data_IF_848913951557
#
_entry.id   IF_848913951557
#
_cell.length_a   1.000
_cell.length_b   1.000
_cell.length_c   1.000
_cell.angle_alpha   90.00
_cell.angle_beta   90.00
_cell.angle_gamma   90.00
#
_symmetry.space_group_name_H-M   'P 1'
#
loop_
_entity.id
_entity.type
_entity.pdbx_description
1 polymer ?
#
# COMPACT_ATOMS: atom_id res chain seq x y z
N UNK A 1 6.33 -27.18 10.89
CA UNK A 1 6.16 -27.34 9.61
C UNK A 1 6.83 -26.29 9.18
N UNK A 2 7.74 -26.67 7.68
CA UNK A 2 8.76 -25.88 7.46
C UNK A 2 8.17 -25.04 6.36
N UNK A 3 7.74 -23.42 6.73
CA UNK A 3 7.75 -22.47 5.50
C UNK A 3 8.05 -23.06 4.07
N UNK A 4 7.57 -23.31 3.11
CA UNK A 4 7.80 -23.02 1.67
C UNK A 4 8.47 -22.02 1.08
N UNK A 5 9.31 -22.05 1.28
CA UNK A 5 9.66 -20.36 0.58
C UNK A 5 9.33 -20.18 -0.92
N UNK A 6 8.27 -19.64 -0.69
CA UNK A 6 7.26 -19.20 -2.25
C UNK A 6 8.74 -18.35 -2.79
N UNK A 7 9.13 -18.01 -3.88
CA UNK A 7 9.80 -17.55 -5.31
C UNK A 7 9.44 -17.42 -6.10
N UNK A 8 9.78 -16.27 -6.80
CA UNK A 8 9.57 -16.03 -8.48
C UNK A 8 9.65 -14.74 -8.65
N UNK A 9 9.58 -14.38 -9.94
CA UNK A 9 9.52 -13.15 -10.68
C UNK A 9 8.46 -12.43 -10.25
N UNK A 10 8.75 -11.05 -10.16
CA UNK A 10 7.44 -10.02 -9.98
C UNK A 10 7.63 -8.99 -10.63
N UNK A 11 6.34 -8.31 -11.02
CA UNK A 11 6.60 -6.97 -11.67
C UNK A 11 6.07 -6.01 -10.48
N UNK A 12 6.38 -4.81 -10.51
CA UNK A 12 5.43 -3.91 -9.66
C UNK A 12 4.84 -2.93 -10.46
N UNK A 13 3.83 -2.70 -9.80
CA UNK A 13 3.10 -0.67 -9.97
C UNK A 13 3.50 -0.38 -8.64
N UNK A 14 2.77 1.16 -8.82
CA UNK A 14 2.76 1.76 -7.76
C UNK A 14 1.32 2.32 -7.36
N UNK A 15 0.52 2.68 -6.48
CA UNK A 15 -0.85 3.14 -6.05
C UNK A 15 -0.73 3.36 -4.69
N UNK A 16 -1.81 4.77 -4.50
CA UNK A 16 -2.22 4.95 -3.18
C UNK A 16 -4.12 5.46 -3.33
N UNK A 17 -4.65 4.53 -3.65
CA UNK A 17 -6.16 5.03 -3.46
C UNK A 17 -7.04 5.22 -2.46
N UNK A 18 -6.18 5.45 -1.49
CA UNK A 18 -6.90 5.84 0.03
C UNK A 18 -7.65 4.61 0.65
N UNK A 19 -8.41 3.77 0.07
CA UNK A 19 -9.15 2.99 0.00
C UNK A 19 -8.84 2.11 1.57
N UNK A 20 -9.68 1.26 2.42
CA UNK A 20 -9.65 0.28 3.13
C UNK A 20 -8.94 -0.76 2.57
N UNK A 21 -7.49 -1.52 3.48
CA UNK A 21 -7.19 -2.28 2.07
C UNK A 21 -7.63 -3.60 2.80
N UNK A 22 -7.74 -4.47 1.93
CA UNK A 22 -8.74 -5.87 1.96
C UNK A 22 -8.21 -6.66 3.11
N UNK A 23 -7.03 -6.54 3.19
CA UNK A 23 -6.60 -7.64 4.45
C UNK A 23 -7.25 -6.63 5.92
N UNK A 24 -7.58 -6.02 6.09
CA UNK A 24 -8.18 -5.10 7.12
C UNK A 24 -9.80 -6.02 7.66
N UNK A 25 -10.27 -6.52 6.43
CA UNK A 25 -11.36 -7.15 7.14
C UNK A 25 -10.78 -8.39 8.03
N UNK A 26 -11.87 -8.54 9.10
CA UNK A 26 -12.04 -9.34 9.90
C UNK A 26 -12.23 -11.27 9.12
N UNK A 27 -11.43 -12.48 9.92
CA UNK A 27 -11.65 -13.17 8.78
C UNK A 27 -11.20 -13.76 7.30
N UNK A 28 -10.20 -12.32 6.99
CA UNK A 28 -9.43 -12.90 5.28
C UNK A 28 -8.35 -14.01 5.89
N UNK A 29 -7.69 -14.42 7.00
CA UNK A 29 -6.44 -14.72 7.27
C UNK A 29 -5.82 -15.50 8.77
N UNK A 30 -5.89 -16.89 8.95
CA UNK A 30 -5.16 -16.68 10.43
C UNK A 30 -3.96 -16.01 10.97
N UNK A 31 -4.39 -14.69 11.44
CA UNK A 31 -3.43 -13.23 11.85
C UNK A 31 -3.74 -13.01 13.34
N UNK A 32 -2.67 -12.33 13.97
CA UNK A 32 -2.86 -11.94 15.39
C UNK A 32 -4.43 -11.00 15.26
N UNK A 33 -4.27 -9.89 14.19
CA UNK A 33 -5.40 -8.92 14.23
C UNK A 33 -5.57 -8.83 12.73
N UNK A 34 -6.93 -8.13 11.97
CA UNK A 34 -6.41 -7.22 10.59
C UNK A 34 -5.74 -6.26 10.90
N UNK A 35 -5.37 -6.31 9.31
CA UNK A 35 -4.36 -4.84 9.08
C UNK A 35 -5.29 -3.54 9.65
N UNK A 36 -4.74 -3.07 10.16
CA UNK A 36 -5.32 -1.39 11.16
C UNK A 36 -5.83 -0.64 10.29
N UNK A 37 -7.08 0.14 9.92
CA UNK A 37 -7.53 0.95 9.04
C UNK A 37 -7.53 2.45 10.31
N UNK A 38 -8.00 3.85 9.76
CA UNK A 38 -8.00 4.82 10.33
C UNK A 38 -9.03 6.14 9.75
N UNK A 39 -9.64 6.78 10.12
CA UNK A 39 -10.16 7.82 10.10
C UNK A 39 -9.87 8.90 8.55
N UNK A 40 -10.84 9.63 8.82
CA UNK A 40 -10.16 10.49 7.36
C UNK A 40 -9.13 11.61 8.34
N UNK A 41 -8.74 11.35 9.70
CA UNK A 41 -7.89 12.61 10.45
C UNK A 41 -6.34 11.30 10.60
N UNK A 42 -6.20 9.80 9.85
CA UNK A 42 -5.32 9.51 10.29
C UNK A 42 -5.59 8.81 11.73
N UNK A 43 -6.96 8.91 12.70
CA UNK A 43 -6.85 8.01 13.70
C UNK A 43 -7.07 6.88 13.50
N UNK A 44 -6.75 5.72 14.10
CA UNK A 44 -6.61 4.54 13.97
C UNK A 44 -8.18 3.68 14.66
N UNK A 45 -8.60 2.97 13.80
CA UNK A 45 -9.97 2.77 14.03
C UNK A 45 -10.23 1.13 14.77
N UNK A 46 -10.85 1.39 15.81
CA UNK A 46 -11.17 -0.27 16.25
C UNK A 46 -11.70 -1.37 16.27
N UNK A 47 -12.61 -0.90 15.05
CA UNK A 47 -13.56 -2.27 14.64
C UNK A 47 -12.95 -2.26 13.44
N UNK A 48 -12.13 -3.46 13.04
CA UNK A 48 -12.23 -3.77 11.26
C UNK A 48 -13.54 -4.23 10.88
N UNK A 49 -14.93 -4.27 10.77
CA UNK A 49 -15.65 -4.26 9.90
C UNK A 49 -16.28 -2.60 9.86
N UNK A 50 -15.52 -1.60 10.08
CA UNK A 50 -16.13 -0.37 9.62
C UNK A 50 -15.78 -0.10 8.10
N UNK A 51 -16.84 0.13 7.10
CA UNK A 51 -16.65 -0.24 5.84
C UNK A 51 -15.69 1.16 4.93
N UNK A 52 -15.43 0.41 3.96
CA UNK A 52 -14.75 1.19 3.40
C UNK A 52 -14.94 2.38 2.93
N UNK A 53 -13.84 3.67 2.44
CA UNK A 53 -14.25 4.93 2.10
C UNK A 53 -14.45 4.74 0.58
N UNK A 54 -13.88 3.91 -0.32
CA UNK A 54 -14.08 3.58 -1.56
C UNK A 54 -15.47 2.90 -1.57
N UNK A 55 -16.19 2.60 -0.45
CA UNK A 55 -17.59 2.24 -0.60
C UNK A 55 -18.21 2.83 0.48
N UNK A 56 -18.11 4.33 0.17
CA UNK A 56 -19.11 5.18 1.20
C UNK A 56 -19.07 4.79 2.69
N UNK A 57 -18.09 4.17 3.22
CA UNK A 57 -17.93 4.46 4.80
C UNK A 57 -16.58 5.29 5.34
N UNK A 58 -16.37 4.91 6.37
CA UNK A 58 -15.30 6.05 6.89
C UNK A 58 -13.78 5.07 7.31
N UNK A 59 -14.02 4.13 6.55
CA UNK A 59 -12.48 3.44 6.71
C UNK A 59 -11.22 3.83 5.24
N UNK A 60 -10.28 4.60 6.14
CA UNK A 60 -9.10 4.15 4.72
C UNK A 60 -7.99 3.65 5.30
N UNK A 61 -6.93 3.75 4.49
CA UNK A 61 -5.24 3.43 4.84
C UNK A 61 -4.67 4.00 5.76
N UNK A 62 -4.48 3.75 6.82
CA UNK A 62 -3.48 4.54 7.31
C UNK A 62 -2.36 5.17 7.16
N UNK A 63 -1.82 6.04 7.45
CA UNK A 63 -0.71 6.68 7.39
C UNK A 63 0.54 5.88 6.76
N UNK A 64 0.50 5.38 8.23
CA UNK A 64 2.02 3.97 8.53
C UNK A 64 2.13 3.38 7.88
N UNK A 65 1.19 2.68 6.75
CA UNK A 65 1.56 2.22 5.44
C UNK A 65 1.87 2.87 4.31
N UNK A 66 2.59 3.90 4.33
CA UNK A 66 3.42 4.17 3.72
C UNK A 66 4.96 3.60 3.85
N UNK A 67 5.71 3.45 2.52
CA UNK A 67 6.78 3.39 2.82
C UNK A 67 7.56 4.09 3.56
N UNK A 68 9.09 3.39 3.11
CA UNK A 68 10.21 4.54 4.42
C UNK A 68 11.52 3.71 4.08
N UNK A 69 12.76 4.51 3.96
CA UNK A 69 13.73 4.12 3.85
C UNK A 69 14.45 3.60 5.68
N UNK A 70 15.26 2.77 5.31
CA UNK A 70 15.81 2.21 6.85
C UNK A 70 17.50 2.86 5.96
N UNK A 71 17.85 2.76 4.95
CA UNK A 71 18.90 3.31 4.84
C UNK A 71 19.36 3.16 2.81
N UNK A 72 20.25 3.72 2.92
CA UNK A 72 20.35 3.22 0.95
C UNK A 72 20.00 2.16 0.64
N UNK A 73 20.42 1.12 0.95
CA UNK A 73 20.09 -0.10 0.74
C UNK A 73 18.72 -1.16 0.74
N UNK A 74 18.17 -0.54 1.73
CA UNK A 74 16.94 -1.04 2.65
C UNK A 74 15.66 0.20 3.02
N UNK A 75 14.68 0.07 2.20
CA UNK A 75 13.46 -0.07 2.37
C UNK A 75 12.27 -0.72 2.97
N UNK A 76 11.64 -0.59 3.89
CA UNK A 76 10.12 -1.00 3.94
C UNK A 76 8.98 -0.38 3.41
N UNK A 77 7.61 -1.04 3.43
CA UNK A 77 6.53 -0.37 2.84
C UNK A 77 5.46 -2.02 2.97
N UNK A 78 4.41 -1.46 2.04
CA UNK A 78 2.83 -2.52 2.11
C UNK A 78 2.67 -2.85 0.57
N UNK A 79 2.47 -3.54 0.21
CA UNK A 79 2.04 -3.68 -1.28
C UNK A 79 0.55 -4.20 -0.62
N UNK A 80 -0.46 -4.11 -1.88
CA UNK A 80 -1.29 -5.17 -2.53
C UNK A 80 -0.70 -5.96 -3.48
N UNK A 81 -1.21 -7.99 -2.96
CA UNK A 81 -0.39 -8.65 -3.87
C UNK A 81 -1.46 -9.66 -4.50
N UNK A 82 -1.30 -9.83 -5.56
CA UNK A 82 -2.00 -11.01 -5.99
C UNK A 82 -0.66 -12.45 -6.45
N UNK A 83 -0.74 -13.59 -5.39
CA UNK A 83 0.29 -14.64 -5.86
C UNK A 83 -0.34 -15.59 -6.78
N UNK A 84 0.01 -16.25 -8.02
CA UNK A 84 -0.30 -16.91 -8.45
C UNK A 84 -0.50 -18.37 -7.44
N UNK A 85 -1.41 -19.43 -7.53
CA UNK A 85 -1.78 -20.74 -6.43
C UNK A 85 -2.05 -19.89 -5.57
N UNK A 86 -2.18 -18.65 -4.81
CA UNK A 86 -2.32 -18.37 -3.35
C UNK A 86 -4.24 -18.15 -3.70
N UNK A 87 -4.47 -17.42 -2.27
CA UNK A 87 -5.72 -16.48 -1.75
C UNK A 87 -4.96 -15.50 -0.67
N UNK A 88 -5.96 -14.71 -0.66
CA UNK A 88 -6.21 -13.58 0.75
C UNK A 88 -5.47 -14.73 1.74
N UNK A 89 -6.03 -15.49 2.06
CA UNK A 89 -5.92 -16.04 3.28
C UNK A 89 -4.17 -16.57 3.27
N UNK A 90 -3.27 -16.84 2.56
CA UNK A 90 -1.84 -17.24 2.57
C UNK A 90 -1.20 -15.89 2.46
N UNK A 91 -1.75 -14.95 1.57
CA UNK A 91 -0.66 -13.61 1.92
C UNK A 91 -1.07 -12.34 2.59
N UNK A 92 -2.08 -12.34 2.87
CA UNK A 92 -2.48 -11.59 4.32
C UNK A 92 -1.79 -11.26 5.39
N UNK A 93 -0.88 -10.35 5.76
CA UNK A 93 0.25 -9.97 6.20
C UNK A 93 0.94 -10.88 6.39
N UNK A 94 1.43 -11.93 5.35
CA UNK A 94 2.59 -12.08 4.91
C UNK A 94 3.90 -10.90 4.18
N UNK A 95 5.28 -11.06 4.58
CA UNK A 95 6.09 -10.17 4.08
C UNK A 95 6.86 -10.90 3.26
N UNK A 96 7.48 -10.57 2.62
CA UNK A 96 8.02 -10.73 1.03
C UNK A 96 9.37 -10.00 0.36
N UNK A 97 10.42 -10.39 0.49
CA UNK A 97 11.46 -9.33 -0.24
C UNK A 97 11.93 -9.96 -1.27
N UNK A 98 12.05 -9.02 -2.67
CA UNK A 98 11.51 -8.05 -2.91
C UNK A 98 10.27 -8.29 -3.09
N UNK A 99 9.06 -7.47 -2.66
CA UNK A 99 7.81 -7.70 -2.55
C UNK A 99 7.08 -8.68 -3.76
N UNK A 100 6.03 -9.02 -3.95
CA UNK A 100 5.46 -10.33 -5.30
C UNK A 100 5.38 -9.03 -5.96
N UNK A 101 4.90 -9.84 -7.08
CA UNK A 101 4.52 -9.16 -8.33
C UNK A 101 2.91 -8.61 -7.46
N UNK A 102 2.89 -7.19 -7.73
CA UNK A 102 1.78 -6.27 -6.53
C UNK A 102 2.16 -5.05 -6.51
N UNK A 103 1.53 -4.32 -6.27
CA UNK A 103 1.25 -3.10 -6.34
C UNK A 103 1.57 -2.44 -5.16
N UNK A 104 2.72 -0.89 -5.24
CA UNK A 104 3.40 -0.90 -4.26
C UNK A 104 2.21 0.11 -3.32
N UNK A 105 2.07 0.25 -2.28
CA UNK A 105 1.36 1.55 -1.47
C UNK A 105 2.13 2.65 -1.57
N UNK A 106 1.84 3.51 -2.93
CA UNK A 106 3.04 4.79 -2.42
C UNK A 106 2.33 5.98 -2.50
N UNK A 107 1.83 7.06 -1.59
CA UNK A 107 1.17 8.03 -1.46
C UNK A 107 1.91 8.93 -2.78
N UNK A 108 0.42 8.93 -3.82
CA UNK A 108 1.02 10.21 -4.98
C UNK A 108 1.79 8.93 -6.19
N UNK A 109 1.14 7.59 -5.93
CA UNK A 109 1.20 6.66 -6.98
C UNK A 109 0.20 6.28 -7.87
N UNK A 110 -0.97 7.03 -7.54
CA UNK A 110 -2.30 7.03 -8.39
C UNK A 110 -3.39 6.07 -7.79
N UNK A 111 -4.41 6.95 -7.87
CA UNK A 111 -5.23 5.91 -7.23
C UNK A 111 -5.95 4.86 -7.83
N UNK A 112 -5.64 4.49 -9.50
CA UNK A 112 -6.31 3.52 -10.02
C UNK A 112 -7.51 3.41 -10.25
N UNK A 113 -8.62 1.84 -9.67
CA UNK A 113 -9.79 1.96 -9.97
C UNK A 113 -10.48 2.43 -9.11
N UNK A 114 -10.63 2.14 -8.35
CA UNK A 114 -11.11 2.93 -6.69
C UNK A 114 -10.59 4.51 -6.61
N UNK A 115 -11.42 5.54 -6.08
CA UNK A 115 -10.86 6.75 -5.81
C UNK A 115 -11.51 6.85 -4.01
N UNK A 116 -10.98 6.21 -3.06
CA UNK A 116 -10.95 6.63 -1.69
C UNK A 116 -10.56 7.92 -1.61
N UNK A 117 -9.59 8.56 -1.94
CA UNK A 117 -8.83 10.10 -1.71
C UNK A 117 -9.72 11.22 -1.91
N UNK A 118 -10.63 11.10 -2.94
CA UNK A 118 -11.58 12.24 -2.92
C UNK A 118 -12.55 12.36 -1.56
N UNK A 119 -13.25 10.77 -0.86
CA UNK A 119 -13.93 11.26 -0.45
C UNK A 119 -13.19 11.44 1.29
N UNK A 120 -11.72 10.75 1.47
CA UNK A 120 -11.17 11.60 2.45
C UNK A 120 -10.63 12.51 2.71
N UNK A 121 -9.89 12.97 1.63
CA UNK A 121 -9.24 14.40 1.70
C UNK A 121 -9.52 15.63 0.55
N UNK A 122 -10.81 15.42 -0.17
CA UNK A 122 -11.31 15.89 -1.46
C UNK A 122 -10.29 15.69 -2.74
N UNK A 123 -9.42 15.13 -2.66
CA UNK A 123 -8.56 14.14 -3.99
C UNK A 123 -7.33 14.63 -4.02
N UNK A 124 -6.52 14.25 -3.97
CA UNK A 124 -5.50 14.06 -4.92
C UNK A 124 -4.30 14.27 -5.81
N UNK A 125 -3.31 14.92 -5.89
CA UNK A 125 -2.54 15.63 -7.64
C UNK A 125 -2.03 14.30 -8.16
N UNK A 126 -2.11 14.61 -9.61
CA UNK A 126 -1.53 13.17 -10.35
C UNK A 126 -2.39 12.95 -11.28
N UNK A 127 -2.24 11.74 -11.94
CA UNK A 127 -2.69 11.15 -12.91
C UNK A 127 -3.83 9.83 -12.52
N UNK A 128 -4.46 9.48 -12.66
CA UNK A 128 -5.76 7.75 -12.14
C UNK A 128 -4.48 7.20 -12.26
N UNK A 129 -3.44 6.80 -12.81
CA UNK A 129 -2.67 5.99 -12.63
C UNK A 129 -1.10 6.12 -13.42
N UNK A 130 -0.54 5.69 -12.17
CA UNK A 130 0.87 6.83 -12.16
C UNK A 130 1.36 7.90 -11.52
N UNK A 131 0.21 8.29 -10.99
CA UNK A 131 0.07 9.67 -10.05
C UNK A 131 0.68 11.14 -10.03
N UNK A 132 1.49 11.26 -9.40
CA UNK A 132 2.41 12.67 -9.40
C UNK A 132 3.13 12.24 -10.48
N UNK A 133 3.65 13.09 -11.55
CA UNK A 133 4.66 13.34 -12.47
C UNK A 133 6.33 13.47 -12.09
N UNK A 134 6.18 14.53 -10.53
CA UNK A 134 7.48 14.84 -10.12
C UNK A 134 7.22 14.97 -8.38
N UNK A 135 8.36 15.17 -8.18
CA UNK A 135 8.62 15.12 -6.45
C UNK A 135 7.96 16.59 -6.19
N UNK A 136 8.00 17.42 -6.87
CA UNK A 136 7.05 19.30 -6.36
C UNK A 136 5.92 19.01 -6.30
N UNK A 137 4.94 18.12 -6.77
CA UNK A 137 3.57 17.63 -6.76
C UNK A 137 3.06 17.37 -5.22
N UNK A 138 4.58 16.20 -4.63
CA UNK A 138 3.98 15.86 -3.25
C UNK A 138 4.02 17.43 -2.23
N UNK A 139 4.50 18.88 -2.50
CA UNK A 139 3.99 19.61 -1.60
C UNK A 139 2.72 19.46 -1.55
N UNK A 140 1.49 19.48 -2.76
CA UNK A 140 0.49 19.65 -2.98
C UNK A 140 -0.53 18.18 -2.51
N UNK A 141 0.18 17.51 -1.99
CA UNK A 141 -0.02 15.74 -1.17
C UNK A 141 -0.60 16.65 0.47
N UNK A 142 -1.92 16.25 1.17
CA UNK A 142 -2.29 16.36 2.43
C UNK A 142 -0.86 16.18 3.07
N UNK A 143 -0.96 16.43 4.07
CA UNK A 143 0.71 16.95 4.94
C UNK A 143 1.39 15.15 5.50
N UNK A 144 0.59 14.49 6.04
CA UNK A 144 0.35 13.05 6.44
C UNK A 144 1.02 12.31 5.55
N UNK A 145 0.62 12.41 3.96
CA UNK A 145 0.90 11.79 2.77
C UNK A 145 2.09 12.02 2.18
N UNK A 146 2.81 13.44 2.68
CA UNK A 146 4.00 13.93 2.14
C UNK A 146 4.89 12.99 2.24
N UNK A 147 5.34 12.25 2.89
CA UNK A 147 6.32 11.83 3.50
C UNK A 147 6.74 10.38 2.49
N UNK A 148 5.78 9.69 2.49
CA UNK A 148 5.44 8.79 1.64
C UNK A 148 5.57 8.75 0.21
N UNK A 149 4.85 10.18 -0.54
CA UNK A 149 5.20 10.79 -1.54
C UNK A 149 6.56 11.16 -1.74
N UNK A 150 7.16 11.58 -1.32
CA UNK A 150 9.17 12.27 -1.21
C UNK A 150 9.49 10.89 -1.62
N UNK A 151 9.54 9.69 -0.49
CA UNK A 151 10.15 8.33 -0.42
C UNK A 151 10.18 7.88 -2.13
N UNK A 152 9.12 7.91 -2.90
CA UNK A 152 9.49 7.56 -3.89
C UNK A 152 10.19 8.13 -4.97
N UNK A 153 10.67 9.41 -4.60
CA UNK A 153 11.51 10.64 -5.41
C UNK A 153 13.08 10.30 -4.86
N UNK A 154 13.03 10.31 -3.77
CA UNK A 154 14.43 10.39 -3.25
C UNK A 154 14.78 8.70 -2.84
N UNK A 155 14.16 7.85 -2.26
CA UNK A 155 15.07 6.82 -2.09
C UNK A 155 14.76 5.53 -3.17
N UNK A 156 13.25 5.95 -3.41
CA UNK A 156 13.18 4.54 -5.08
C UNK A 156 13.38 5.64 -6.21
N UNK A 157 14.17 6.16 -6.09
CA UNK A 157 14.73 7.00 -7.51
C UNK A 157 14.01 7.31 -8.82
N UNK A 158 12.33 7.07 -8.38
CA UNK A 158 11.06 7.16 -9.06
C UNK A 158 11.04 6.10 -10.47
N UNK A 159 11.80 4.72 -10.03
CA UNK A 159 11.51 4.03 -10.72
C UNK A 159 10.10 3.47 -11.66
N UNK A 160 10.07 3.25 -12.68
CA UNK A 160 8.83 3.20 -13.37
C UNK A 160 8.84 1.60 -13.71
N UNK A 161 7.80 0.87 -12.62
CA UNK A 161 7.49 -0.25 -12.60
C UNK A 161 8.67 -1.78 -13.02
N UNK A 162 9.62 -1.32 -11.84
CA UNK A 162 10.85 -2.44 -12.32
C UNK A 162 10.28 -3.62 -11.52
N UNK A 163 11.03 -4.46 -12.50
CA UNK A 163 10.96 -5.81 -12.32
C UNK A 163 11.84 -6.12 -11.01
N UNK A 164 11.24 -7.73 -10.65
CA UNK A 164 12.06 -8.16 -9.50
C UNK A 164 12.19 -9.61 -8.88
N UNK A 165 12.99 -10.31 -8.80
CA UNK A 165 12.79 -11.73 -7.60
C UNK A 165 12.46 -11.88 -6.41
N UNK A 166 11.33 -12.29 -6.45
CA UNK A 166 10.82 -12.03 -4.84
C UNK A 166 11.15 -13.67 -3.65
N UNK A 167 11.30 -13.33 -2.51
CA UNK A 167 11.52 -14.62 -1.84
C UNK A 167 10.18 -13.64 -0.41
N UNK A 168 9.30 -15.38 0.08
CA UNK A 168 8.28 -14.88 1.58
C UNK A 168 9.09 -14.91 2.58
N UNK A 169 9.20 -13.68 3.50
CA UNK A 169 9.98 -13.91 4.60
C UNK A 169 9.33 -13.70 5.88
N UNK A 170 10.10 -14.21 7.38
CA UNK A 170 9.20 -13.94 8.73
C UNK A 170 9.01 -12.77 9.06
#
# INVERSE_FOLDING_TARGET
>A
MTALATSGSGHSSRYWDCGKPSCAWSGKASVSAAVRTCDKNDNPLSDPNTKSGCDGGTAFACTNNSPWAVNDNLAYGFAATAINSGTESSWCCACSVPPTRGDLMVPGGGVGIFDGCTPEFGGVPGDRYGGVASRDQCGQMPAKRQAGCFWRFDWFLNADNPDFDFQLVK
#
